data_IF_839142658567
#
_entry.id   IF_839142658567
#
_cell.length_a   1.000
_cell.length_b   1.000
_cell.length_c   1.000
_cell.angle_alpha   90.00
_cell.angle_beta   90.00
_cell.angle_gamma   90.00
#
_symmetry.space_group_name_H-M   'P 1'
#
loop_
_entity.id
_entity.type
_entity.pdbx_description
1 polymer ?
#
# COMPACT_ATOMS: atom_id res chain seq x y z
N UNK A 1 20.09 6.41 -9.10
CA UNK A 1 19.64 7.28 -7.53
C UNK A 1 18.21 7.06 -7.57
N UNK A 2 16.84 6.87 -8.67
CA UNK A 2 15.58 7.26 -8.46
C UNK A 2 15.61 5.70 -7.30
N UNK A 3 15.77 4.70 -7.36
CA UNK A 3 15.33 3.42 -6.57
C UNK A 3 15.68 3.69 -5.13
N UNK A 4 16.38 4.90 -4.61
CA UNK A 4 16.89 5.45 -3.12
C UNK A 4 16.22 6.49 -2.70
N UNK A 5 15.93 6.84 -3.49
CA UNK A 5 14.71 7.88 -3.42
C UNK A 5 13.02 7.53 -2.99
N UNK A 6 12.54 6.49 -4.08
CA UNK A 6 11.92 5.55 -3.59
C UNK A 6 11.61 5.12 -2.22
N UNK A 7 12.57 4.10 -1.91
CA UNK A 7 12.71 3.87 -0.27
C UNK A 7 12.34 4.40 0.44
N UNK A 8 13.12 5.74 0.38
CA UNK A 8 13.07 7.23 1.39
C UNK A 8 11.08 7.77 1.15
N UNK A 9 10.94 7.92 0.33
CA UNK A 9 9.21 7.94 0.40
C UNK A 9 8.68 6.94 1.09
N UNK A 10 9.23 5.60 0.43
CA UNK A 10 8.32 4.79 1.49
C UNK A 10 8.13 4.69 2.66
N UNK A 11 9.52 4.38 3.14
CA UNK A 11 10.42 4.66 4.76
C UNK A 11 9.38 5.60 5.37
N UNK A 12 9.35 6.48 4.80
CA UNK A 12 8.41 8.14 5.35
C UNK A 12 7.00 7.65 5.80
N UNK A 13 6.76 7.46 4.63
CA UNK A 13 5.30 6.57 4.26
C UNK A 13 4.73 5.50 5.37
N UNK A 14 5.35 4.41 5.52
CA UNK A 14 5.74 3.70 6.12
C UNK A 14 5.38 4.04 7.86
N UNK A 15 6.58 4.90 8.15
CA UNK A 15 6.81 5.57 9.38
C UNK A 15 5.32 6.17 9.72
N UNK A 16 4.84 7.04 9.28
CA UNK A 16 3.75 8.22 9.43
C UNK A 16 2.44 7.47 9.41
N UNK A 17 2.20 6.18 8.52
CA UNK A 17 1.23 5.20 8.75
C UNK A 17 1.14 4.58 9.95
N UNK A 18 2.02 3.92 10.43
CA UNK A 18 2.35 3.12 11.54
C UNK A 18 2.12 3.82 12.83
N UNK A 19 2.99 5.24 12.86
CA UNK A 19 2.54 6.23 14.00
C UNK A 19 1.35 6.76 14.18
N UNK A 20 0.91 6.86 12.94
CA UNK A 20 -0.59 7.65 13.17
C UNK A 20 -1.77 6.50 13.21
N UNK A 21 -1.91 5.20 12.60
CA UNK A 21 -2.60 3.79 13.07
C UNK A 21 -2.56 3.25 14.73
N UNK A 22 -1.52 3.44 15.14
CA UNK A 22 -0.88 2.38 16.41
C UNK A 22 -0.77 3.17 17.38
N UNK A 23 -0.26 4.59 16.87
CA UNK A 23 0.75 5.86 18.37
C UNK A 23 1.89 5.12 19.20
N UNK A 24 1.34 3.84 19.83
CA UNK A 24 2.15 3.18 20.73
C UNK A 24 3.79 2.40 19.76
N UNK A 25 4.58 3.16 20.28
CA UNK A 25 6.03 2.68 19.85
C UNK A 25 6.63 1.37 19.59
N UNK A 26 5.99 0.66 20.74
CA UNK A 26 6.07 -0.87 21.08
C UNK A 26 5.40 -1.89 20.74
N UNK A 27 4.05 -0.98 20.15
CA UNK A 27 3.21 -2.00 19.24
C UNK A 27 4.00 -2.05 17.85
N UNK A 28 4.82 -0.36 17.26
CA UNK A 28 4.84 -0.21 16.46
C UNK A 28 6.18 -1.24 15.93
N UNK A 29 7.00 -1.15 16.81
CA UNK A 29 7.95 -2.46 17.02
C UNK A 29 7.69 -3.97 16.64
N UNK A 30 6.82 -4.04 17.54
CA UNK A 30 6.40 -5.47 17.72
C UNK A 30 5.84 -5.62 15.72
N UNK A 31 4.60 -5.05 15.37
CA UNK A 31 4.42 -4.70 14.09
C UNK A 31 5.35 -4.64 12.89
N UNK A 32 6.07 -4.00 13.14
CA UNK A 32 7.64 -4.19 12.62
C UNK A 32 8.01 -5.17 12.02
N UNK A 33 8.71 -5.55 12.89
CA UNK A 33 9.33 -6.98 13.47
C UNK A 33 8.59 -8.41 12.71
N UNK A 34 7.46 -8.34 12.86
CA UNK A 34 6.46 -9.09 12.54
C UNK A 34 5.65 -9.03 11.52
N UNK A 35 5.54 -8.11 10.82
CA UNK A 35 4.74 -7.67 9.52
C UNK A 35 5.54 -7.74 8.65
N UNK A 36 6.65 -6.84 9.12
CA UNK A 36 7.19 -5.75 8.10
C UNK A 36 8.56 -6.14 7.57
N UNK A 37 8.81 -7.39 8.67
CA UNK A 37 10.92 -7.74 8.64
C UNK A 37 11.55 -6.60 9.12
N UNK A 38 10.64 -6.04 9.87
CA UNK A 38 11.44 -4.79 10.40
C UNK A 38 12.24 -3.43 9.37
N UNK A 39 11.52 -3.59 8.22
CA UNK A 39 11.69 -2.49 7.76
C UNK A 39 10.61 -1.40 6.95
N UNK A 40 10.40 -0.36 7.41
CA UNK A 40 9.60 0.45 6.95
C UNK A 40 9.76 0.69 5.92
N UNK A 41 10.57 0.59 5.37
CA UNK A 41 9.95 1.05 3.14
C UNK A 41 9.08 -0.16 3.01
N UNK A 42 9.16 -1.64 3.64
CA UNK A 42 8.69 -2.63 3.50
C UNK A 42 7.03 -1.98 4.09
N UNK A 43 6.73 -1.96 5.06
CA UNK A 43 5.34 -1.25 5.58
C UNK A 43 4.48 -0.26 4.34
N UNK A 44 5.58 0.89 3.77
CA UNK A 44 4.85 1.74 3.24
C UNK A 44 4.62 0.97 1.12
N UNK A 45 5.40 0.21 1.01
CA UNK A 45 5.65 -0.73 0.20
C UNK A 45 3.96 -1.76 -0.05
N UNK A 46 3.98 -2.39 0.75
CA UNK A 46 2.92 -2.91 0.69
C UNK A 46 1.40 -2.21 0.64
N UNK A 47 1.52 -1.10 1.86
CA UNK A 47 0.11 -0.26 1.83
C UNK A 47 0.12 0.17 0.64
N UNK A 48 1.31 0.74 -0.45
CA UNK A 48 0.92 1.64 -2.06
C UNK A 48 0.32 0.37 -2.98
N UNK A 49 1.02 -0.77 -2.67
CA UNK A 49 0.51 -2.25 -2.96
C UNK A 49 -0.27 -2.43 -3.39
N UNK A 50 -1.18 -2.54 -2.07
CA UNK A 50 -2.91 -2.98 -1.30
C UNK A 50 -3.80 -1.35 -2.26
N UNK A 51 -3.16 -0.38 -1.73
CA UNK A 51 -3.97 0.87 -2.22
C UNK A 51 -4.46 0.82 -4.24
N UNK A 52 -2.89 0.26 -4.65
CA UNK A 52 -2.89 0.26 -6.04
C UNK A 52 -3.53 -0.89 -6.80
N UNK A 53 -3.66 -2.03 -5.88
CA UNK A 53 -4.50 -3.18 -6.27
C UNK A 53 -6.07 -3.11 -6.08
N UNK A 54 -6.32 -2.43 -4.94
CA UNK A 54 -7.84 -2.09 -5.08
C UNK A 54 -8.29 -0.90 -6.30
N UNK A 55 -7.91 0.10 -6.44
CA UNK A 55 -7.73 0.76 -7.85
C UNK A 55 -7.75 0.25 -9.07
N UNK A 56 -6.94 -0.56 -9.25
CA UNK A 56 -6.60 -1.26 -10.39
C UNK A 56 -8.03 -2.53 -10.53
N UNK A 57 -8.29 -2.67 -9.58
CA UNK A 57 -9.66 -4.15 -9.40
C UNK A 57 -10.94 -3.76 -9.69
N UNK A 58 -10.93 -1.94 -9.31
CA UNK A 58 -12.08 -1.39 -9.35
C UNK A 58 -12.16 -0.77 -11.06
N UNK A 59 -10.75 -0.24 -11.50
CA UNK A 59 -10.89 0.22 -13.33
C UNK A 59 -11.10 -1.19 -13.67
N UNK A 60 -10.49 -2.24 -13.66
CA UNK A 60 -11.09 -3.46 -14.33
C UNK A 60 -12.35 -4.18 -14.04
N UNK A 61 -13.29 -3.90 -13.15
CA UNK A 61 -14.60 -4.23 -12.32
C UNK A 61 -15.59 -3.36 -13.74
N UNK A 62 -14.83 -2.09 -13.60
CA UNK A 62 -15.51 -1.25 -14.19
C UNK A 62 -15.83 -1.48 -15.87
N UNK A 63 -14.57 -1.66 -16.22
CA UNK A 63 -13.91 -2.18 -18.17
C UNK A 63 -15.31 -3.48 -18.53
N UNK A 64 -14.83 -4.44 -17.16
CA UNK A 64 -16.09 -5.23 -17.53
C UNK A 64 -17.16 -5.16 -17.75
N UNK A 65 -17.51 -4.42 -16.69
CA UNK A 65 -19.16 -3.88 -16.48
C UNK A 65 -20.02 -3.41 -17.94
N UNK A 66 -19.00 -2.37 -18.19
CA UNK A 66 -18.82 -1.56 -19.60
C UNK A 66 -18.93 -2.52 -20.74
N UNK A 67 -18.21 -2.98 -20.95
CA UNK A 67 -18.37 -4.45 -22.05
C UNK A 67 -19.54 -5.45 -22.36
N UNK A 68 -19.49 -6.19 -20.49
CA UNK A 68 -20.78 -6.67 -20.90
C UNK A 68 -21.88 -5.69 -21.44
N UNK A 69 -21.96 -4.80 -20.83
CA UNK A 69 -23.36 -3.43 -20.89
C UNK A 69 -23.32 -3.08 -21.96
N UNK A 70 -22.24 -3.14 -22.91
CA UNK A 70 -21.84 -2.93 -24.50
C UNK A 70 -22.53 -3.87 -25.17
N UNK A 71 -22.33 -4.82 -24.58
CA UNK A 71 -22.13 -6.09 -25.67
C UNK A 71 -24.43 -6.83 -25.67
N UNK A 72 -24.76 -5.98 -24.65
CA UNK A 72 -26.27 -6.25 -24.77
C UNK A 72 -26.84 -5.35 -25.36
N UNK A 73 -26.48 -4.25 -25.91
CA UNK A 73 -26.98 -3.27 -26.86
C UNK A 73 -26.34 -3.29 -27.81
#
# INVERSE_FOLDING_TARGET
>A
MEFLLFDLIQSGIGRLYLWVRYRKKERIAKLLAEKYEGSYAKAGSLLLLNSFAVLFGLLLFFFLAGMIYGSFK
#
